data_IF_194811942396
#
_entry.id   IF_194811942396
#
_cell.length_a   1.000
_cell.length_b   1.000
_cell.length_c   1.000
_cell.angle_alpha   90.00
_cell.angle_beta   90.00
_cell.angle_gamma   90.00
#
_symmetry.space_group_name_H-M   'P 1'
#
loop_
_entity.id
_entity.type
_entity.pdbx_description
1 polymer ?
#
# COMPACT_ATOMS: atom_id res chain seq x y z
N UNK A 1 -3.01 5.77 28.12
CA UNK A 1 -4.12 4.66 28.19
C UNK A 1 -4.69 4.64 26.48
N UNK A 2 -3.86 3.23 26.11
CA UNK A 2 -3.81 3.22 24.55
C UNK A 2 -5.07 2.71 24.26
N UNK A 3 -5.99 3.41 23.23
CA UNK A 3 -6.93 3.07 22.31
C UNK A 3 -6.44 2.59 20.92
N UNK A 4 -5.73 1.19 21.27
CA UNK A 4 -5.56 0.37 20.38
C UNK A 4 -6.25 -0.49 19.67
N UNK A 5 -7.12 -1.00 17.97
CA UNK A 5 -7.56 -1.62 17.99
C UNK A 5 -9.53 -1.51 17.86
N UNK A 6 -9.78 -0.59 16.86
CA UNK A 6 -10.59 -0.70 16.77
C UNK A 6 -10.75 -0.92 15.24
N UNK A 7 -9.85 -2.18 14.65
CA UNK A 7 -9.65 -2.64 13.22
C UNK A 7 -10.03 -1.68 11.67
N UNK A 8 -9.55 -0.78 12.22
CA UNK A 8 -10.40 0.37 11.29
C UNK A 8 -9.03 1.40 10.59
N UNK A 9 -8.90 1.83 9.15
CA UNK A 9 -8.08 2.74 8.80
C UNK A 9 -8.30 3.67 9.40
N UNK A 10 -7.30 4.23 10.16
CA UNK A 10 -7.13 5.67 11.06
C UNK A 10 -5.86 6.11 10.78
N UNK A 11 -6.62 8.06 10.52
CA UNK A 11 -4.77 8.77 10.52
C UNK A 11 -3.94 8.33 11.95
N UNK A 12 -2.84 8.71 12.26
CA UNK A 12 -2.21 8.97 13.22
C UNK A 12 -2.73 10.68 14.12
N UNK A 13 -3.04 10.35 15.15
CA UNK A 13 -2.90 11.63 15.84
C UNK A 13 -2.18 12.20 16.13
N UNK A 14 -0.91 11.67 16.22
CA UNK A 14 0.58 12.02 16.67
C UNK A 14 0.58 13.29 15.75
N UNK A 15 0.40 14.46 16.05
CA UNK A 15 1.25 15.51 15.18
C UNK A 15 2.88 15.32 15.34
N UNK A 16 3.19 15.56 13.80
CA UNK A 16 4.51 15.89 13.79
C UNK A 16 5.54 17.49 14.39
N UNK A 17 6.29 16.99 14.72
CA UNK A 17 6.70 18.23 16.06
C UNK A 17 7.40 19.19 15.12
N UNK A 18 7.52 19.28 13.78
CA UNK A 18 7.96 20.36 12.90
C UNK A 18 6.58 20.99 12.61
N UNK A 19 5.73 20.36 12.69
CA UNK A 19 3.97 21.43 12.81
C UNK A 19 3.49 22.08 14.22
N UNK A 20 4.46 21.99 14.97
CA UNK A 20 3.98 22.35 16.52
C UNK A 20 4.52 23.91 16.22
N UNK A 21 3.37 24.85 16.15
CA UNK A 21 3.51 26.17 16.24
C UNK A 21 2.82 26.53 14.62
N UNK A 22 2.77 25.89 13.85
CA UNK A 22 2.21 26.14 12.41
C UNK A 22 0.93 25.57 12.80
N UNK A 23 0.39 24.50 13.21
CA UNK A 23 -1.11 24.55 12.90
C UNK A 23 -1.36 24.07 14.86
N UNK A 24 -2.43 24.07 15.38
CA UNK A 24 -2.82 23.91 16.52
C UNK A 24 -3.29 22.58 16.28
N UNK A 25 -3.32 22.05 17.82
CA UNK A 25 -3.80 20.42 18.45
C UNK A 25 -4.45 20.39 17.89
N UNK A 26 -5.75 20.95 18.36
CA UNK A 26 -7.18 20.99 18.17
C UNK A 26 -6.99 20.98 16.42
N UNK A 27 -6.85 21.67 15.36
CA UNK A 27 -6.84 21.58 13.77
C UNK A 27 -6.18 20.29 13.62
N UNK A 28 -5.26 20.33 13.95
CA UNK A 28 -4.83 18.91 13.22
C UNK A 28 -5.57 17.83 13.57
N UNK A 29 -6.14 17.86 15.24
CA UNK A 29 -6.81 16.41 15.36
C UNK A 29 -8.64 16.21 13.98
N UNK A 30 -8.93 17.96 13.59
CA UNK A 30 -9.69 18.31 13.19
C UNK A 30 -9.81 17.71 12.19
N UNK A 31 -8.21 18.29 11.16
CA UNK A 31 -8.09 17.12 9.97
C UNK A 31 -8.03 15.53 10.19
N UNK A 32 -7.60 15.60 11.14
CA UNK A 32 -7.17 13.76 10.76
C UNK A 32 -9.11 13.63 11.15
N UNK A 33 -9.52 14.13 11.76
CA UNK A 33 -11.40 13.54 11.75
C UNK A 33 -11.44 13.05 10.22
N UNK A 34 -11.41 14.63 9.86
CA UNK A 34 -12.04 14.48 8.08
C UNK A 34 -11.30 13.71 7.31
N UNK A 35 -9.81 13.34 7.70
CA UNK A 35 -9.25 12.14 6.75
C UNK A 35 -9.93 10.75 7.02
N UNK A 36 -10.25 10.19 8.74
CA UNK A 36 -10.71 8.93 8.80
C UNK A 36 -12.44 9.13 8.52
N UNK A 37 -12.56 10.29 8.01
CA UNK A 37 -14.53 10.37 7.51
C UNK A 37 -14.39 10.06 5.83
N UNK A 38 -13.33 10.56 5.79
CA UNK A 38 -13.54 10.14 3.86
C UNK A 38 -12.18 8.98 3.67
N UNK A 39 -11.86 8.44 4.58
CA UNK A 39 -11.33 7.27 4.77
C UNK A 39 -12.82 5.77 5.18
N UNK A 40 -13.80 5.70 5.76
CA UNK A 40 -14.69 5.23 5.89
C UNK A 40 -15.74 4.14 4.81
N UNK A 41 -15.55 4.22 4.09
CA UNK A 41 -16.10 3.97 2.61
C UNK A 41 -14.92 2.65 2.43
N UNK A 42 -13.53 2.72 2.60
CA UNK A 42 -12.78 1.45 3.04
C UNK A 42 -13.22 0.27 3.30
N UNK A 43 -13.56 0.05 4.82
CA UNK A 43 -13.88 -1.06 5.42
C UNK A 43 -14.69 -1.80 5.14
N UNK A 44 -16.11 -0.68 4.54
CA UNK A 44 -17.42 -1.10 3.82
C UNK A 44 -16.86 -2.03 2.58
N UNK A 45 -15.72 -1.59 1.82
CA UNK A 45 -15.17 -2.74 0.97
C UNK A 45 -14.63 -4.26 0.83
N UNK A 46 -13.54 -3.80 2.37
CA UNK A 46 -13.42 -4.56 2.85
C UNK A 46 -14.03 -5.68 3.16
N UNK A 47 -15.02 -5.18 4.02
CA UNK A 47 -16.08 -6.57 4.69
C UNK A 47 -17.12 -6.63 3.64
N UNK A 48 -17.36 -6.16 2.50
CA UNK A 48 -18.44 -7.02 1.26
C UNK A 48 -16.96 -7.48 0.54
N UNK A 49 -15.93 -7.04 0.19
CA UNK A 49 -15.19 -8.65 -0.67
C UNK A 49 -14.99 -9.36 0.10
N UNK A 50 -14.63 -9.21 1.68
CA UNK A 50 -14.30 -10.95 2.69
C UNK A 50 -15.93 -11.69 2.36
N UNK A 51 -16.98 -10.54 2.46
CA UNK A 51 -18.31 -11.43 2.63
C UNK A 51 -18.51 -12.12 1.21
N UNK A 52 -18.30 -11.47 -0.11
CA UNK A 52 -18.17 -12.00 -1.58
C UNK A 52 -17.41 -13.64 -1.31
N UNK A 53 -16.21 -13.74 -0.92
CA UNK A 53 -15.49 -14.46 -0.92
C UNK A 53 -15.73 -15.80 -0.08
N UNK A 54 -16.80 -15.49 1.24
CA UNK A 54 -17.50 -16.74 1.80
C UNK A 54 -18.28 -17.19 1.17
N UNK A 55 -19.00 -16.47 0.78
CA UNK A 55 -20.47 -16.76 -0.02
C UNK A 55 -19.66 -17.97 -1.21
N UNK A 56 -18.35 -17.33 -2.16
CA UNK A 56 -18.52 -17.57 -3.33
C UNK A 56 -17.55 -19.46 -2.67
N UNK A 57 -17.01 -19.36 -1.64
CA UNK A 57 -16.01 -20.82 -1.57
C UNK A 57 -17.35 -21.78 -0.68
N UNK A 58 -18.43 -21.03 -0.06
CA UNK A 58 -19.84 -22.11 0.80
C UNK A 58 -20.35 -22.52 -1.42
N UNK A 59 -20.62 -21.74 -2.25
CA UNK A 59 -21.15 -22.08 -3.58
C UNK A 59 -19.98 -23.08 -4.39
N UNK A 60 -18.82 -22.88 -4.12
CA UNK A 60 -17.94 -23.89 -4.32
C UNK A 60 -17.80 -25.11 -3.94
N UNK A 61 -17.87 -25.28 -2.41
CA UNK A 61 -18.02 -26.83 -1.49
C UNK A 61 -19.40 -27.14 -1.76
N UNK A 62 -20.80 -26.62 -2.14
CA UNK A 62 -21.70 -26.85 -2.35
C UNK A 62 -21.85 -27.92 -4.17
N UNK A 63 -21.10 -27.15 -4.61
CA UNK A 63 -21.14 -27.61 -6.47
C UNK A 63 -19.99 -29.06 -6.08
N UNK A 64 -19.28 -28.50 -4.91
CA UNK A 64 -18.01 -29.79 -5.11
C UNK A 64 -18.98 -31.54 -4.74
N UNK A 65 -19.94 -31.14 -3.33
CA UNK A 65 -20.22 -32.04 -2.75
C UNK A 65 -21.50 -32.59 -3.73
N UNK A 66 -22.27 -31.36 -4.54
CA UNK A 66 -22.91 -31.99 -5.44
C UNK A 66 -22.52 -33.09 -6.74
N UNK A 67 -21.38 -32.39 -7.05
CA UNK A 67 -20.54 -33.49 -7.60
C UNK A 67 -20.16 -34.52 -7.58
N UNK A 68 -19.31 -34.78 -6.40
CA UNK A 68 -19.05 -36.06 -5.61
C UNK A 68 -20.50 -37.32 -5.43
N UNK A 69 -21.78 -36.27 -5.06
CA UNK A 69 -23.01 -37.32 -4.66
C UNK A 69 -23.33 -37.82 -6.15
N UNK A 70 -23.39 -37.01 -7.48
CA UNK A 70 -23.41 -37.61 -8.83
C UNK A 70 -22.32 -38.39 -9.17
N UNK A 71 -21.39 -38.06 -8.40
CA UNK A 71 -20.26 -39.28 -9.18
C UNK A 71 -20.21 -40.56 -8.23
N UNK A 72 -20.68 -40.70 -7.22
CA UNK A 72 -21.56 -41.67 -6.48
C UNK A 72 -21.61 -43.06 -7.20
N UNK A 73 -23.38 -41.92 -7.81
CA UNK A 73 -24.33 -42.39 -8.33
C UNK A 73 -23.67 -42.85 -10.08
N UNK A 74 -22.71 -42.41 -10.46
CA UNK A 74 -22.06 -42.79 -11.81
C UNK A 74 -22.83 -44.03 -12.76
N UNK A 75 -22.89 -45.29 -12.02
CA UNK A 75 -23.36 -46.66 -12.44
C UNK A 75 -24.45 -46.09 -12.82
N UNK A 76 -25.43 -45.77 -12.21
CA UNK A 76 -26.73 -45.33 -13.19
C UNK A 76 -26.91 -44.09 -13.68
N UNK A 77 -26.03 -42.95 -13.64
CA UNK A 77 -25.79 -41.78 -14.65
C UNK A 77 -25.47 -42.26 -15.80
N UNK A 78 -24.57 -43.04 -16.12
CA UNK A 78 -23.77 -42.97 -17.60
C UNK A 78 -24.82 -43.83 -18.48
N UNK A 79 -26.08 -44.16 -18.54
CA UNK A 79 -26.98 -44.85 -19.31
C UNK A 79 -28.22 -44.34 -19.49
N UNK A 80 -28.35 -43.11 -18.99
CA UNK A 80 -29.50 -41.66 -19.53
C UNK A 80 -28.57 -41.02 -19.60
N UNK A 81 -29.31 -39.65 -20.76
CA UNK A 81 -28.91 -38.57 -21.02
C UNK A 81 -28.90 -37.34 -20.00
N UNK A 82 -28.29 -37.79 -18.90
CA UNK A 82 -27.73 -36.97 -17.56
C UNK A 82 -27.02 -36.07 -18.03
N UNK A 83 -26.16 -35.92 -18.41
CA UNK A 83 -25.10 -35.42 -18.85
C UNK A 83 -25.30 -33.92 -19.03
N UNK A 84 -25.97 -33.48 -19.47
CA UNK A 84 -26.43 -32.10 -20.04
C UNK A 84 -26.94 -30.92 -18.91
N UNK A 85 -28.17 -31.66 -17.95
CA UNK A 85 -27.96 -31.06 -16.95
C UNK A 85 -26.93 -30.83 -15.98
N UNK A 86 -25.91 -31.64 -15.82
CA UNK A 86 -25.03 -31.52 -14.55
C UNK A 86 -24.14 -30.61 -15.00
N UNK A 87 -23.90 -30.32 -16.45
CA UNK A 87 -23.26 -29.52 -17.40
C UNK A 87 -23.51 -27.83 -16.89
N UNK A 88 -24.90 -27.64 -17.37
CA UNK A 88 -25.57 -26.79 -17.26
C UNK A 88 -25.28 -26.35 -15.18
N UNK A 89 -25.87 -27.07 -14.88
CA UNK A 89 -25.63 -26.03 -13.34
C UNK A 89 -24.24 -25.98 -13.05
N UNK A 90 -23.11 -26.80 -13.78
CA UNK A 90 -21.80 -26.19 -13.31
C UNK A 90 -21.30 -24.90 -14.35
N UNK A 91 -21.87 -24.48 -15.29
CA UNK A 91 -21.66 -23.21 -16.11
C UNK A 91 -22.09 -22.32 -15.57
N UNK A 92 -23.77 -22.10 -15.13
CA UNK A 92 -24.76 -21.43 -14.45
C UNK A 92 -23.39 -20.64 -12.92
N UNK A 93 -23.42 -21.90 -12.69
CA UNK A 93 -22.98 -21.56 -11.38
C UNK A 93 -21.40 -21.21 -11.13
N UNK A 94 -20.72 -21.20 -11.75
CA UNK A 94 -19.00 -20.62 -12.24
C UNK A 94 -19.51 -19.48 -12.95
N UNK A 95 -20.49 -19.46 -13.68
CA UNK A 95 -20.58 -17.91 -14.66
C UNK A 95 -21.59 -16.91 -13.37
N UNK A 96 -22.37 -16.95 -12.29
CA UNK A 96 -22.25 -16.46 -11.23
C UNK A 96 -21.24 -15.34 -10.11
N UNK A 97 -20.06 -16.96 -10.04
CA UNK A 97 -18.50 -16.67 -9.14
C UNK A 97 -18.10 -15.41 -10.02
N UNK A 98 -17.73 -15.83 -11.57
CA UNK A 98 -16.99 -14.58 -11.93
C UNK A 98 -17.71 -13.06 -12.47
N UNK A 99 -19.42 -13.60 -12.47
CA UNK A 99 -19.78 -12.33 -12.96
C UNK A 99 -20.10 -11.55 -11.64
N UNK A 100 -19.82 -12.28 -10.67
CA UNK A 100 -20.20 -11.87 -9.28
C UNK A 100 -18.69 -10.99 -8.80
N UNK A 101 -17.54 -11.74 -8.78
CA UNK A 101 -16.34 -11.35 -8.93
C UNK A 101 -15.91 -9.71 -9.60
N UNK A 102 -16.67 -9.99 -11.11
CA UNK A 102 -16.02 -8.59 -11.73
C UNK A 102 -16.80 -7.64 -11.20
N UNK A 103 -18.24 -7.74 -10.94
CA UNK A 103 -18.64 -6.92 -10.13
C UNK A 103 -18.34 -6.15 -9.04
N UNK A 104 -17.71 -7.12 -8.36
CA UNK A 104 -17.56 -6.73 -6.81
C UNK A 104 -15.77 -6.18 -6.90
N UNK A 105 -14.78 -6.32 -7.92
CA UNK A 105 -14.00 -5.68 -8.24
C UNK A 105 -13.82 -4.52 -8.39
N UNK A 106 -15.06 -4.16 -9.85
CA UNK A 106 -15.25 -3.48 -9.97
C UNK A 106 -15.93 -1.72 -9.35
N UNK A 107 -16.34 -2.33 -8.43
CA UNK A 107 -17.05 -1.69 -7.31
C UNK A 107 -16.15 -0.91 -6.25
N UNK A 108 -15.44 -2.54 -6.09
CA UNK A 108 -14.51 -1.75 -5.15
C UNK A 108 -13.19 -0.51 -5.57
N UNK A 109 -13.22 -0.94 -6.73
CA UNK A 109 -11.98 0.18 -7.87
C UNK A 109 -12.72 1.23 -7.46
N UNK A 110 -14.11 1.59 -7.85
CA UNK A 110 -15.13 2.76 -8.40
C UNK A 110 -14.96 3.33 -6.40
N UNK A 111 -15.10 2.44 -5.61
CA UNK A 111 -15.07 2.97 -4.02
C UNK A 111 -13.30 3.62 -3.95
N UNK A 112 -12.58 2.86 -4.17
CA UNK A 112 -11.44 3.44 -3.86
C UNK A 112 -10.92 4.85 -4.73
N UNK A 113 -11.52 4.93 -5.91
CA UNK A 113 -11.35 6.05 -6.42
C UNK A 113 -12.06 7.48 -5.70
N UNK A 114 -13.25 7.42 -5.54
CA UNK A 114 -14.37 7.95 -4.77
C UNK A 114 -13.33 8.81 -2.84
N UNK A 115 -12.56 7.30 -2.48
CA UNK A 115 -11.70 7.49 -1.23
C UNK A 115 -10.38 8.21 -1.78
N UNK A 116 -9.79 8.01 -2.43
CA UNK A 116 -8.98 8.81 -3.28
C UNK A 116 -9.58 10.40 -3.43
N UNK A 117 -10.40 10.62 -4.11
CA UNK A 117 -10.78 11.90 -4.45
C UNK A 117 -10.78 12.79 -3.02
N UNK A 118 -11.99 11.88 -2.54
CA UNK A 118 -12.34 12.59 -0.91
C UNK A 118 -11.10 12.94 0.00
N UNK A 119 -10.06 12.37 0.23
CA UNK A 119 -8.96 12.48 1.05
C UNK A 119 -8.09 13.80 0.14
N UNK A 120 -7.83 13.86 -0.84
CA UNK A 120 -7.07 14.97 -1.91
C UNK A 120 -8.06 16.21 -1.72
N UNK A 121 -9.47 15.89 -1.51
CA UNK A 121 -10.13 17.36 -1.22
C UNK A 121 -10.00 17.81 0.22
N UNK A 122 -9.51 17.24 0.90
CA UNK A 122 -9.55 17.24 2.56
C UNK A 122 -8.33 18.02 2.53
N UNK A 123 -7.65 17.68 1.78
CA UNK A 123 -5.89 17.92 1.73
C UNK A 123 -6.06 19.54 1.14
N UNK A 124 -6.59 19.62 -0.06
CA UNK A 124 -6.26 20.63 -0.53
C UNK A 124 -7.53 21.56 0.18
N UNK A 125 -8.41 21.77 0.89
CA UNK A 125 -9.13 22.40 2.01
C UNK A 125 -8.36 23.12 2.90
N UNK A 126 -7.44 22.18 3.77
CA UNK A 126 -6.97 22.69 4.39
C UNK A 126 -6.44 23.55 4.49
N UNK A 127 -4.93 22.82 3.38
CA UNK A 127 -3.57 23.47 2.68
C UNK A 127 -4.09 25.04 1.89
N UNK A 128 -5.64 25.33 1.71
CA UNK A 128 -6.02 26.56 1.50
C UNK A 128 -6.44 27.16 3.04
N UNK A 129 -6.54 26.95 4.07
CA UNK A 129 -7.19 27.36 5.32
C UNK A 129 -5.38 27.91 5.81
N UNK A 130 -4.18 27.19 5.54
CA UNK A 130 -2.95 27.22 5.88
C UNK A 130 -2.09 27.96 5.08
N UNK A 131 -1.68 29.43 4.86
CA UNK A 131 -0.72 29.57 3.60
C UNK A 131 0.85 28.83 3.69
N UNK A 132 1.00 28.75 4.59
CA UNK A 132 2.70 28.18 4.95
C UNK A 132 2.81 26.68 4.91
N UNK A 133 1.87 25.97 4.80
CA UNK A 133 1.45 24.79 4.78
C UNK A 133 0.93 23.95 3.73
N UNK A 134 1.59 23.05 3.22
CA UNK A 134 0.55 22.38 1.95
C UNK A 134 0.15 20.87 2.09
N UNK A 135 -0.62 20.12 1.83
CA UNK A 135 -0.91 18.88 1.95
C UNK A 135 -0.85 18.06 0.67
N UNK A 136 -0.03 17.08 0.94
CA UNK A 136 -0.65 16.41 -0.63
C UNK A 136 -0.47 15.02 -0.14
N UNK A 137 -1.84 14.77 -0.91
CA UNK A 137 -1.93 12.87 -0.49
C UNK A 137 -1.31 12.24 -1.64
N UNK A 138 -0.24 11.04 -0.94
CA UNK A 138 0.73 10.61 -2.42
C UNK A 138 0.26 8.99 -2.28
N UNK A 139 0.21 8.38 -3.50
CA UNK A 139 -0.22 7.09 -3.90
C UNK A 139 0.85 6.24 -4.60
N UNK A 140 1.58 5.78 -3.88
CA UNK A 140 2.57 5.32 -4.42
C UNK A 140 2.54 3.86 -4.49
N UNK A 141 3.03 2.78 -5.33
CA UNK A 141 2.72 1.23 -5.47
C UNK A 141 4.24 0.81 -5.94
N UNK A 142 4.52 0.27 -4.98
CA UNK A 142 5.76 -0.46 -5.30
C UNK A 142 5.71 -2.09 -5.42
N UNK A 143 6.19 -2.43 -6.71
CA UNK A 143 6.40 -3.54 -7.05
C UNK A 143 7.61 -4.33 -6.34
N UNK A 144 7.76 -5.04 -5.36
CA UNK A 144 9.01 -5.59 -5.09
C UNK A 144 9.06 -7.22 -5.27
N UNK A 145 10.07 -7.45 -6.07
CA UNK A 145 10.23 -8.71 -6.60
C UNK A 145 11.31 -8.83 -6.18
N UNK A 146 10.81 -10.70 -5.38
CA UNK A 146 11.38 -11.13 -4.35
C UNK A 146 11.59 -12.74 -5.36
N UNK A 147 12.71 -12.82 -6.32
CA UNK A 147 12.63 -14.15 -6.59
C UNK A 147 11.81 -14.31 -7.96
N UNK A 148 10.74 -15.26 -7.95
CA UNK A 148 10.00 -15.30 -8.97
C UNK A 148 8.66 -14.79 -8.40
N UNK A 149 8.41 -14.29 -7.53
CA UNK A 149 7.63 -13.61 -6.82
C UNK A 149 7.94 -11.80 -7.26
N UNK A 150 6.54 -11.81 -7.50
CA UNK A 150 5.80 -10.03 -8.00
C UNK A 150 5.01 -9.40 -6.47
N UNK A 151 5.81 -8.90 -5.35
CA UNK A 151 4.99 -8.15 -4.96
C UNK A 151 4.41 -6.84 -4.99
N UNK A 152 3.37 -6.56 -4.80
CA UNK A 152 2.84 -4.83 -4.89
C UNK A 152 2.24 -4.60 -3.35
N UNK A 153 3.43 -3.67 -3.26
CA UNK A 153 3.04 -2.89 -1.91
C UNK A 153 2.10 -1.67 -2.53
N UNK A 154 1.10 -0.96 -1.54
CA UNK A 154 0.47 0.28 -1.75
C UNK A 154 0.94 1.05 -0.80
N UNK A 155 2.14 1.82 -0.77
CA UNK A 155 1.86 2.53 0.24
C UNK A 155 0.94 3.99 -0.10
N UNK A 156 0.12 4.61 1.17
CA UNK A 156 -0.37 5.84 1.11
C UNK A 156 -0.03 6.75 2.00
N UNK A 157 0.43 7.49 1.86
CA UNK A 157 0.91 8.40 2.87
C UNK A 157 0.89 9.98 2.14
N UNK A 158 0.78 11.60 3.62
CA UNK A 158 0.70 12.46 3.65
C UNK A 158 1.75 13.39 3.48
N UNK A 159 1.90 13.90 2.37
CA UNK A 159 3.08 14.63 2.54
C UNK A 159 2.56 15.86 3.21
N UNK A 160 3.26 16.55 3.81
CA UNK A 160 3.41 17.99 4.59
C UNK A 160 4.50 18.51 3.89
N UNK A 161 4.63 20.49 3.16
CA UNK A 161 5.46 21.05 2.10
C UNK A 161 5.06 22.15 3.32
N UNK A 162 5.84 22.57 3.87
CA UNK A 162 5.97 23.87 4.58
C UNK A 162 6.76 25.25 3.59
N UNK A 163 6.23 25.95 3.00
CA UNK A 163 6.76 27.23 2.78
C UNK A 163 8.08 28.17 3.45
N UNK A 164 8.89 28.23 3.34
CA UNK A 164 9.84 29.00 4.00
C UNK A 164 9.36 30.55 3.45
N UNK A 165 9.09 31.65 4.74
CA UNK A 165 8.53 32.63 4.59
C UNK A 165 9.56 33.72 3.80
N UNK A 166 11.12 33.31 4.12
CA UNK A 166 12.06 34.04 3.08
C UNK A 166 12.17 33.63 1.72
N UNK A 167 11.78 33.07 1.15
CA UNK A 167 11.71 33.21 -0.31
C UNK A 167 13.02 32.73 -1.07
N UNK A 168 13.75 31.84 -0.79
CA UNK A 168 14.62 30.52 -1.09
C UNK A 168 14.26 29.50 -1.93
N UNK A 169 14.06 29.74 -3.24
CA UNK A 169 13.72 28.55 -3.86
C UNK A 169 14.18 27.58 -3.44
N UNK A 170 14.86 26.63 -2.64
CA UNK A 170 14.74 25.38 -2.16
C UNK A 170 13.98 24.65 -1.72
N UNK A 171 13.71 23.57 -2.14
CA UNK A 171 12.90 22.38 -1.67
C UNK A 171 13.00 22.51 -0.44
N UNK A 172 11.95 22.58 0.46
CA UNK A 172 11.92 22.77 2.43
C UNK A 172 11.68 21.41 2.96
N UNK A 173 11.67 21.43 4.46
CA UNK A 173 11.82 20.09 4.46
C UNK A 173 10.29 19.41 4.61
N UNK A 174 10.27 18.47 4.01
CA UNK A 174 9.36 16.96 3.57
C UNK A 174 9.05 16.52 4.66
N UNK A 175 7.83 16.46 5.37
CA UNK A 175 7.53 15.60 6.64
C UNK A 175 6.14 14.59 5.89
N UNK A 176 6.62 13.51 5.80
CA UNK A 176 5.73 12.45 5.65
C UNK A 176 4.98 11.83 6.84
N UNK A 177 3.53 11.99 6.62
CA UNK A 177 2.60 11.26 7.76
C UNK A 177 2.00 9.96 7.13
N UNK A 178 2.62 8.67 7.52
CA UNK A 178 2.24 7.84 7.21
C UNK A 178 0.39 6.95 7.93
N UNK A 179 -0.47 6.64 6.72
CA UNK A 179 -1.82 6.90 6.67
C UNK A 179 -1.43 4.89 7.16
N UNK A 180 -1.81 4.40 8.44
CA UNK A 180 -1.99 3.13 8.64
C UNK A 180 -2.93 2.73 8.01
N UNK A 181 -2.85 1.96 6.91
CA UNK A 181 -3.73 1.57 6.42
C UNK A 181 -3.50 -0.52 6.69
N UNK A 182 -4.63 -0.94 7.54
CA UNK A 182 -3.94 -2.51 8.23
C UNK A 182 -4.60 -3.57 6.94
N UNK A 183 -3.44 -3.92 6.52
CA UNK A 183 -3.36 -4.53 5.47
C UNK A 183 -3.99 -4.41 4.06
N UNK A 184 -2.75 -3.65 3.42
CA UNK A 184 -2.77 -3.30 1.73
C UNK A 184 -1.74 -3.60 1.27
N UNK A 185 -1.48 -5.17 1.53
CA UNK A 185 -1.14 -6.19 0.62
C UNK A 185 -1.94 -6.44 -0.60
N UNK A 186 -2.51 -5.76 -1.36
CA UNK A 186 -3.27 -5.81 -2.54
C UNK A 186 -2.25 -6.73 -3.32
N UNK A 187 -2.43 -8.36 -3.69
CA UNK A 187 -1.88 -9.18 -4.68
C UNK A 187 -2.27 -8.34 -6.32
N UNK A 188 -1.70 -7.88 -6.64
CA UNK A 188 -2.11 -6.81 -8.22
C UNK A 188 -1.73 -8.45 -8.94
N UNK A 189 -2.60 -9.33 -9.49
CA UNK A 189 -2.45 -9.93 -10.62
C UNK A 189 -2.12 -9.04 -11.54
N UNK A 190 -0.98 -9.22 -12.28
CA UNK A 190 -0.55 -8.04 -13.51
C UNK A 190 -1.69 -8.33 -14.94
N UNK A 191 -2.62 -7.33 -14.85
CA UNK A 191 -3.59 -6.86 -15.63
C UNK A 191 -3.19 -6.19 -16.50
N UNK A 192 -2.50 -6.18 -17.34
CA UNK A 192 -1.87 -4.93 -18.21
C UNK A 192 -2.58 -3.85 -18.39
N UNK A 193 -3.02 -3.01 -17.62
CA UNK A 193 -3.63 -2.06 -17.87
C UNK A 193 -3.23 -0.64 -18.71
N UNK A 194 -3.17 -0.37 -20.23
CA UNK A 194 -3.14 1.06 -20.46
C UNK A 194 -3.76 2.16 -19.76
N UNK A 195 -3.09 2.80 -19.54
CA UNK A 195 -3.06 4.46 -18.91
C UNK A 195 -3.21 5.06 -19.75
N UNK A 196 -5.00 5.31 -20.14
CA UNK A 196 -5.48 6.17 -20.74
C UNK A 196 -5.05 7.54 -20.06
N UNK A 197 -4.31 8.81 -20.41
CA UNK A 197 -4.14 10.07 -20.44
C UNK A 197 -5.48 10.51 -20.30
N UNK A 198 -6.43 11.40 -19.97
CA UNK A 198 -6.87 12.75 -20.43
C UNK A 198 -6.28 13.74 -21.36
N UNK A 199 -6.52 13.46 -22.33
CA UNK A 199 -5.52 14.91 -23.36
C UNK A 199 -6.62 16.01 -22.76
N UNK A 200 -6.28 17.20 -22.11
CA UNK A 200 -6.71 18.43 -21.95
C UNK A 200 -6.28 19.30 -22.87
N UNK A 201 -7.12 19.59 -24.14
CA UNK A 201 -6.70 20.57 -25.01
C UNK A 201 -7.21 21.97 -24.51
N UNK A 202 -5.38 22.04 -25.07
CA UNK A 202 -4.66 23.78 -25.29
C UNK A 202 -5.18 24.70 -24.99
N UNK A 203 -4.32 25.70 -24.20
CA UNK A 203 -4.26 26.99 -25.19
C UNK A 203 -3.03 27.99 -24.05
N UNK A 204 -2.09 28.59 -24.36
CA UNK A 204 -1.27 29.45 -23.85
C UNK A 204 0.13 29.11 -23.66
N UNK A 205 1.34 28.85 -24.46
CA UNK A 205 2.58 29.27 -24.64
C UNK A 205 3.20 29.93 -23.44
N UNK A 206 3.90 29.62 -22.24
CA UNK A 206 5.18 30.16 -22.36
C UNK A 206 6.49 28.81 -21.98
N UNK A 207 7.73 29.88 -22.90
CA UNK A 207 8.76 29.33 -22.96
C UNK A 207 9.43 28.87 -21.69
N UNK A 208 9.88 27.39 -21.78
CA UNK A 208 10.99 27.31 -20.65
C UNK A 208 12.26 26.84 -21.39
N UNK A 209 13.35 27.33 -20.52
CA UNK A 209 14.39 27.83 -20.89
C UNK A 209 15.23 26.37 -20.52
N UNK A 210 15.96 25.68 -21.81
CA UNK A 210 16.98 24.93 -21.26
C UNK A 210 17.95 24.89 -20.52
N UNK A 211 18.10 24.52 -19.29
CA UNK A 211 19.03 24.24 -18.91
C UNK A 211 20.04 23.61 -18.38
N UNK A 212 21.44 24.02 -19.32
CA UNK A 212 22.30 23.11 -19.50
C UNK A 212 23.07 22.97 -18.38
N UNK A 213 23.84 21.86 -18.79
CA UNK A 213 24.72 21.35 -17.42
C UNK A 213 25.21 21.83 -16.91
N UNK A 214 25.26 22.12 -15.50
CA UNK A 214 26.49 23.09 -14.64
C UNK A 214 27.40 21.89 -13.94
N UNK A 215 28.46 22.26 -14.59
CA UNK A 215 29.79 21.35 -14.11
C UNK A 215 29.92 21.93 -12.48
N UNK A 216 30.29 21.30 -11.24
CA UNK A 216 30.66 21.67 -10.10
C UNK A 216 31.83 21.60 -10.10
N UNK A 217 32.48 23.48 -9.52
CA UNK A 217 33.90 23.64 -9.29
C UNK A 217 33.99 22.60 -7.75
N UNK A 218 35.40 22.11 -7.58
CA UNK A 218 35.82 21.76 -6.64
C UNK A 218 36.66 22.90 -5.79
N UNK A 219 36.37 23.22 -4.61
CA UNK A 219 37.56 23.92 -3.55
C UNK A 219 36.66 23.72 -2.33
N UNK A 220 37.30 23.48 -1.08
CA UNK A 220 37.57 22.66 0.17
C UNK A 220 37.06 23.56 0.99
N UNK A 221 35.68 22.87 1.86
CA UNK A 221 35.91 23.74 3.14
C UNK A 221 35.47 22.73 4.19
N UNK A 222 35.50 22.16 5.01
CA UNK A 222 35.70 21.70 6.02
C UNK A 222 34.61 21.91 7.20
N UNK A 223 33.84 20.60 7.28
CA UNK A 223 32.49 20.68 8.92
C UNK A 223 32.23 18.91 8.33
N UNK A 224 32.48 18.15 9.16
CA UNK A 224 31.51 16.86 9.15
C UNK A 224 30.45 17.00 10.46
N UNK A 225 29.33 16.42 9.13
CA UNK A 225 28.27 15.94 10.36
C UNK A 225 27.99 14.34 9.34
N UNK A 226 28.45 13.65 9.58
CA UNK A 226 28.65 12.41 7.93
C UNK A 226 27.12 11.52 8.98
N UNK A 227 25.73 11.27 8.09
CA UNK A 227 25.06 10.48 8.13
C UNK A 227 25.28 9.37 7.03
N UNK A 228 25.97 9.03 7.05
CA UNK A 228 26.18 7.67 6.47
C UNK A 228 27.26 6.63 6.29
N UNK A 229 27.82 6.44 7.83
CA UNK A 229 28.55 5.13 8.09
C UNK A 229 28.44 4.15 8.21
N UNK A 230 27.99 3.10 6.69
CA UNK A 230 27.94 1.95 6.24
C UNK A 230 29.33 1.18 7.11
N UNK A 231 30.28 1.48 7.54
CA UNK A 231 31.20 0.88 8.71
C UNK A 231 30.70 0.52 9.77
N UNK A 232 30.02 0.91 10.36
CA UNK A 232 29.48 0.64 12.10
C UNK A 232 29.11 -0.92 12.02
N UNK A 233 29.17 -1.96 11.23
CA UNK A 233 28.73 -3.27 10.91
C UNK A 233 30.00 -3.52 11.51
N UNK A 234 31.31 -3.13 11.36
CA UNK A 234 32.68 -3.90 11.51
C UNK A 234 33.09 -3.88 12.85
N UNK A 235 32.66 -2.96 13.69
CA UNK A 235 33.16 -2.34 15.28
C UNK A 235 32.51 -3.30 16.22
N UNK A 236 31.18 -4.16 15.56
CA UNK A 236 30.30 -4.84 16.55
C UNK A 236 31.69 -6.23 16.56
N UNK A 237 31.16 -6.72 17.72
CA UNK A 237 31.94 -8.29 18.74
C UNK A 237 31.04 -9.11 17.93
N UNK A 238 32.20 -10.19 17.74
CA UNK A 238 31.36 -11.55 17.30
C UNK A 238 30.56 -12.12 17.93
N UNK A 239 30.26 -11.80 19.27
CA UNK A 239 29.31 -12.23 20.56
C UNK A 239 27.98 -11.65 20.32
N UNK A 240 28.08 -10.23 19.85
CA UNK A 240 26.90 -9.03 19.56
C UNK A 240 26.46 -9.42 18.37
N UNK A 241 27.06 -9.74 17.28
CA UNK A 241 26.47 -10.47 15.79
C UNK A 241 25.77 -11.61 16.06
N UNK A 242 26.40 -12.49 16.67
CA UNK A 242 26.05 -13.95 17.20
C UNK A 242 24.24 -13.51 17.87
N UNK A 243 24.22 -12.63 18.48
CA UNK A 243 23.42 -12.71 19.67
C UNK A 243 21.97 -11.72 19.07
N UNK A 244 22.37 -10.60 18.11
CA UNK A 244 21.27 -10.27 16.89
C UNK A 244 20.83 -11.40 15.92
N UNK A 245 22.13 -12.30 15.45
CA UNK A 245 21.18 -13.49 14.86
C UNK A 245 20.06 -14.23 15.26
N UNK A 246 20.64 -15.00 16.74
CA UNK A 246 19.73 -15.07 17.16
C UNK A 246 18.19 -14.81 17.61
N UNK A 247 18.25 -13.74 17.36
CA UNK A 247 16.71 -12.80 17.27
C UNK A 247 16.20 -12.70 16.31
N UNK A 248 16.92 -13.52 14.89
CA UNK A 248 16.43 -13.12 13.92
C UNK A 248 15.99 -14.68 13.78
N UNK A 249 16.24 -15.53 13.84
CA UNK A 249 16.56 -17.26 13.69
C UNK A 249 14.84 -17.51 13.27
N UNK A 250 13.73 -16.58 13.70
CA UNK A 250 12.07 -16.72 13.55
C UNK A 250 11.89 -16.79 12.11
N UNK A 251 12.36 -15.28 11.55
CA UNK A 251 11.96 -14.76 10.01
C UNK A 251 13.29 -15.58 9.06
N UNK A 252 14.15 -16.18 9.10
CA UNK A 252 15.11 -16.37 8.14
C UNK A 252 15.17 -18.14 8.44
N UNK A 253 15.53 -18.56 6.97
CA UNK A 253 15.15 -20.09 7.16
C UNK A 253 16.58 -20.49 7.72
N UNK A 254 16.73 -22.15 8.07
CA UNK A 254 17.43 -22.45 8.85
C UNK A 254 18.90 -22.54 7.65
N UNK A 255 18.72 -22.40 6.34
CA UNK A 255 19.75 -22.47 6.02
C UNK A 255 20.73 -20.91 5.98
N UNK A 256 19.99 -19.83 5.73
CA UNK A 256 20.51 -18.66 5.43
C UNK A 256 20.96 -18.52 6.90
N UNK A 257 20.21 -18.70 8.03
CA UNK A 257 20.60 -18.61 9.27
C UNK A 257 22.18 -19.37 9.49
N UNK A 258 22.38 -20.65 9.35
CA UNK A 258 23.64 -21.98 9.26
C UNK A 258 24.66 -20.79 8.18
N UNK A 259 24.18 -20.11 7.31
CA UNK A 259 25.30 -19.01 6.51
C UNK A 259 25.95 -18.12 6.81
N UNK A 260 24.81 -17.55 7.46
CA UNK A 260 25.00 -15.95 8.40
C UNK A 260 26.24 -16.21 9.69
N UNK A 261 25.73 -17.58 10.18
CA UNK A 261 26.51 -17.87 11.65
C UNK A 261 27.75 -18.24 11.12
N UNK A 262 28.22 -19.24 10.22
CA UNK A 262 29.78 -19.46 9.65
C UNK A 262 30.54 -18.23 9.01
N UNK A 263 29.72 -17.50 8.31
CA UNK A 263 30.44 -15.92 7.90
C UNK A 263 31.05 -15.18 9.54
N UNK A 264 29.81 -14.82 10.52
CA UNK A 264 30.23 -14.50 11.61
C UNK A 264 31.93 -15.36 12.40
N UNK A 265 31.21 -16.41 12.16
CA UNK A 265 32.20 -17.32 13.25
C UNK A 265 33.91 -17.03 11.80
N UNK A 266 33.91 -17.03 10.76
CA UNK A 266 35.15 -16.87 10.32
C UNK A 266 36.02 -15.87 10.30
N UNK A 267 34.86 -14.62 10.97
CA UNK A 267 35.66 -13.47 10.75
C UNK A 267 36.42 -12.97 12.61
N UNK A 268 35.86 -14.18 13.32
CA UNK A 268 36.80 -14.21 14.71
C UNK A 268 38.33 -14.86 14.53
#
# INVERSE_FOLDING_TARGET
MGVCDRGGVQVSRAQPAILSGLVTDEQWNSFCERCDAALKPIEVVKNVNLAFLLISAILLLVMLIGGLVLLADASNFYKNNSDERFWIFMLTTAGFIVIGGIAVTVWGKKKAFEVRAALRRVCDDVSAEHPHVSFHVKFEAFTLFRGREANTMVLNYIEVNIKDPEGGGGAGPQVVVNINTPGATTEVEDAETKQEEPQTEEAATTAVPVVKGMVIPEQAVDNEEDCGNDNAEESRTAAERLAQLEGLKGILTEEEYNEKRKEILATV
#
